data_IF_890669523120
#
_entry.id   IF_890669523120
#
_cell.length_a   1.000
_cell.length_b   1.000
_cell.length_c   1.000
_cell.angle_alpha   90.00
_cell.angle_beta   90.00
_cell.angle_gamma   90.00
#
_symmetry.space_group_name_H-M   'P 1'
#
loop_
_entity.id
_entity.type
_entity.pdbx_description
1 polymer ?
#
# COMPACT_ATOMS: atom_id res chain seq x y z
N UNK A 1 18.80 3.01 -21.73
CA UNK A 1 18.14 1.98 -20.92
C UNK A 1 19.15 1.78 -19.81
N UNK A 2 18.07 1.89 -18.51
CA UNK A 2 18.73 1.54 -17.25
C UNK A 2 18.73 0.12 -17.06
N UNK A 3 19.99 -0.42 -16.04
CA UNK A 3 19.72 -2.07 -16.03
C UNK A 3 18.76 -2.26 -14.87
N UNK A 4 17.77 -3.34 -15.69
CA UNK A 4 17.40 -3.79 -14.49
C UNK A 4 17.94 -4.80 -13.78
N UNK A 5 18.19 -4.60 -12.47
CA UNK A 5 18.16 -5.61 -11.33
C UNK A 5 17.39 -6.28 -10.31
N UNK A 6 15.90 -6.09 -10.25
CA UNK A 6 14.94 -6.48 -10.41
C UNK A 6 13.73 -6.10 -11.08
N UNK A 7 13.14 -7.65 -11.41
CA UNK A 7 11.97 -7.10 -12.87
C UNK A 7 10.57 -6.76 -11.90
N UNK A 8 9.98 -6.17 -12.28
CA UNK A 8 8.04 -6.19 -12.45
C UNK A 8 7.85 -7.69 -11.76
N UNK A 9 7.08 -7.65 -10.92
CA UNK A 9 6.58 -8.76 -9.94
C UNK A 9 5.13 -8.52 -9.43
N UNK A 10 4.28 -9.45 -9.86
CA UNK A 10 3.13 -9.50 -9.47
C UNK A 10 3.36 -10.27 -7.99
N UNK A 11 2.42 -9.61 -7.03
CA UNK A 11 2.40 -10.34 -5.86
C UNK A 11 1.39 -10.03 -4.64
N UNK A 12 1.03 -10.81 -3.80
CA UNK A 12 -0.26 -10.47 -2.78
C UNK A 12 0.27 -10.60 -1.42
N UNK A 13 -0.51 -9.62 -0.50
CA UNK A 13 -0.79 -9.64 0.74
C UNK A 13 -1.81 -10.28 1.05
N UNK A 14 -2.10 -10.86 2.28
CA UNK A 14 -2.99 -10.88 3.42
C UNK A 14 -3.24 -10.07 4.70
N UNK A 15 -4.34 -9.59 4.64
CA UNK A 15 -4.72 -8.74 5.97
C UNK A 15 -5.41 -8.87 6.54
N UNK A 16 -5.66 -8.83 7.75
CA UNK A 16 -6.49 -9.41 8.73
C UNK A 16 -6.94 -8.49 9.47
N UNK A 17 -8.50 -8.24 9.32
CA UNK A 17 -9.54 -7.41 10.27
C UNK A 17 -10.23 -7.98 11.28
N UNK A 18 -10.75 -7.27 12.10
CA UNK A 18 -11.84 -7.22 12.94
C UNK A 18 -13.08 -5.92 12.70
N UNK A 19 -14.03 -7.20 12.70
CA UNK A 19 -15.16 -5.51 11.89
C UNK A 19 -16.37 -6.00 12.95
N UNK A 20 -16.98 -4.91 13.58
CA UNK A 20 -17.87 -4.47 14.23
C UNK A 20 -19.03 -3.52 13.12
N UNK A 21 -20.32 -4.28 13.37
CA UNK A 21 -21.50 -3.70 12.53
C UNK A 21 -22.65 -3.19 13.28
N UNK A 22 -23.06 -2.23 13.01
CA UNK A 22 -24.16 -1.72 13.89
C UNK A 22 -25.25 -2.71 13.51
N UNK A 23 -26.46 -3.20 14.43
CA UNK A 23 -27.60 -3.98 14.17
C UNK A 23 -28.23 -3.82 13.11
N UNK A 24 -28.79 -2.21 13.82
CA UNK A 24 -29.90 -1.50 12.64
C UNK A 24 -29.18 -1.24 11.68
N UNK A 25 -27.50 -1.32 11.60
CA UNK A 25 -27.39 -0.60 10.01
C UNK A 25 -26.25 -1.30 9.70
N UNK A 26 -26.23 -2.68 9.12
CA UNK A 26 -25.19 -3.43 8.34
C UNK A 26 -24.19 -2.71 7.47
N UNK A 27 -24.51 -1.83 7.12
CA UNK A 27 -23.29 -1.20 6.31
C UNK A 27 -22.39 -0.04 6.87
N UNK A 28 -22.49 0.05 8.04
CA UNK A 28 -21.82 0.99 9.04
C UNK A 28 -21.23 0.46 10.29
N UNK A 29 -20.17 0.60 10.70
CA UNK A 29 -19.65 0.11 12.06
C UNK A 29 -17.94 0.76 11.56
N UNK A 30 -17.29 -0.60 12.38
CA UNK A 30 -16.03 -0.01 13.07
C UNK A 30 -14.86 -1.06 12.07
N UNK A 31 -13.89 -0.93 11.77
CA UNK A 31 -13.14 -1.83 11.31
C UNK A 31 -11.45 -1.71 12.00
N UNK A 32 -10.91 -2.72 12.44
CA UNK A 32 -9.78 -2.75 13.56
C UNK A 32 -8.61 -3.94 12.24
N UNK A 33 -7.60 -3.41 12.49
CA UNK A 33 -6.29 -4.56 12.57
C UNK A 33 -6.15 -5.62 13.13
N UNK A 34 -5.74 -7.22 12.60
CA UNK A 34 -6.17 -8.21 13.07
C UNK A 34 -5.02 -8.68 13.08
N UNK A 35 -4.17 -9.59 13.59
CA UNK A 35 -2.91 -10.78 13.32
C UNK A 35 -3.65 -12.27 12.66
N UNK A 36 -3.19 -12.98 12.30
CA UNK A 36 -3.17 -13.84 11.64
C UNK A 36 -4.05 -14.69 12.57
N UNK A 37 -3.58 -14.95 13.51
CA UNK A 37 -4.68 -15.78 14.69
C UNK A 37 -6.00 -15.08 15.04
N UNK A 38 -6.57 -14.02 14.58
CA UNK A 38 -7.51 -13.74 14.84
C UNK A 38 -7.48 -12.37 16.17
N UNK A 39 -6.66 -12.04 16.74
CA UNK A 39 -6.24 -10.95 17.82
C UNK A 39 -6.40 -9.70 17.55
N UNK A 40 -6.68 -8.86 18.02
CA UNK A 40 -6.51 -7.47 17.34
C UNK A 40 -5.22 -7.01 17.61
N UNK A 41 -4.95 -6.68 16.59
CA UNK A 41 -2.82 -5.91 16.63
C UNK A 41 -2.98 -4.62 16.77
N UNK A 42 -2.93 -4.92 18.30
CA UNK A 42 -2.54 -3.61 19.34
C UNK A 42 -1.08 -2.86 18.80
N UNK A 43 -0.22 -3.58 18.41
CA UNK A 43 0.82 -2.71 17.92
C UNK A 43 0.68 -2.19 16.68
N UNK A 44 0.02 -2.30 16.07
CA UNK A 44 -0.76 -1.65 14.64
C UNK A 44 -1.78 -0.30 14.79
N UNK A 45 -1.79 -0.12 15.99
CA UNK A 45 -2.71 0.76 16.71
C UNK A 45 -2.75 1.87 17.25
N UNK A 46 -2.61 3.44 16.99
CA UNK A 46 -2.56 4.64 17.71
C UNK A 46 -3.51 4.27 19.15
N UNK A 47 -3.36 4.78 19.87
CA UNK A 47 -3.58 4.54 21.48
C UNK A 47 -5.58 5.20 21.06
N UNK A 48 -5.44 5.89 20.77
CA UNK A 48 -7.11 6.30 20.21
C UNK A 48 -7.88 4.77 19.86
N UNK A 49 -7.21 4.17 18.76
CA UNK A 49 -8.04 2.72 18.10
C UNK A 49 -8.37 1.92 19.06
N UNK A 50 -7.25 1.62 19.78
CA UNK A 50 -7.07 0.28 20.84
C UNK A 50 -8.60 0.70 22.32
N UNK A 51 -8.66 2.02 22.01
CA UNK A 51 -9.57 2.34 23.24
C UNK A 51 -10.92 2.62 22.66
N UNK A 52 -11.22 2.55 21.59
CA UNK A 52 -12.45 2.81 20.20
C UNK A 52 -12.74 1.24 20.12
N UNK A 53 -11.46 0.46 19.85
CA UNK A 53 -11.81 -1.55 20.14
C UNK A 53 -12.10 -1.72 21.45
N UNK A 54 -11.97 -1.25 22.50
CA UNK A 54 -11.99 -1.67 23.51
C UNK A 54 -13.76 -1.35 23.87
N UNK A 55 -13.96 -0.44 23.54
CA UNK A 55 -15.47 0.31 23.82
C UNK A 55 -16.55 -0.24 22.87
N UNK A 56 -16.17 -0.62 21.37
CA UNK A 56 -16.71 -1.49 20.85
C UNK A 56 -17.61 -2.74 21.09
N UNK A 57 -16.33 -3.51 21.96
CA UNK A 57 -16.43 -4.85 22.39
C UNK A 57 -17.50 -5.12 23.68
N UNK A 58 -18.06 -3.28 24.06
CA UNK A 58 -18.88 -2.80 25.39
C UNK A 58 -20.05 -2.46 24.59
N UNK A 59 -20.38 -2.39 23.30
CA UNK A 59 -21.35 -1.58 22.54
C UNK A 59 -22.41 -2.18 22.05
N UNK A 60 -23.58 -2.71 23.24
CA UNK A 60 -24.62 -3.34 22.76
C UNK A 60 -25.25 -2.99 21.17
N UNK A 61 -25.31 -1.43 20.93
CA UNK A 61 -25.78 -1.72 19.46
C UNK A 61 -24.91 -2.50 18.03
N UNK A 62 -24.02 -2.60 18.72
CA UNK A 62 -22.74 -3.02 17.85
C UNK A 62 -23.31 -4.98 17.81
N UNK A 63 -22.50 -5.68 16.52
CA UNK A 63 -22.76 -6.87 16.41
C UNK A 63 -21.20 -7.32 17.27
N UNK A 64 -21.25 -8.71 17.62
CA UNK A 64 -19.78 -9.57 17.80
C UNK A 64 -19.09 -8.80 16.69
N UNK A 65 -17.59 -9.08 17.29
CA UNK A 65 -16.48 -9.34 16.61
C UNK A 65 -16.61 -10.01 15.18
N UNK A 66 -16.28 -9.38 14.05
CA UNK A 66 -15.90 -10.59 13.13
C UNK A 66 -14.79 -10.87 12.59
N UNK A 67 -14.24 -11.78 12.38
CA UNK A 67 -12.68 -11.70 11.52
C UNK A 67 -12.95 -12.10 10.23
N UNK A 68 -12.40 -11.12 9.69
CA UNK A 68 -12.10 -11.08 7.99
C UNK A 68 -10.43 -11.36 8.04
N UNK A 69 -10.90 -11.83 6.25
CA UNK A 69 -9.31 -12.14 5.55
C UNK A 69 -9.47 -11.70 4.58
N UNK A 70 -8.29 -11.12 3.78
CA UNK A 70 -8.63 -10.06 2.73
C UNK A 70 -7.36 -10.19 2.03
N UNK A 71 -7.00 -10.81 0.48
CA UNK A 71 -6.33 -10.72 -0.12
C UNK A 71 -6.26 -9.87 -1.19
N UNK A 72 -5.23 -8.92 -1.34
CA UNK A 72 -4.76 -7.69 -2.03
C UNK A 72 -3.81 -8.56 -2.92
N UNK A 73 -4.42 -8.27 -4.41
CA UNK A 73 -3.22 -8.19 -5.53
C UNK A 73 -2.68 -7.07 -5.48
N UNK A 74 -1.16 -6.89 -5.77
CA UNK A 74 -0.24 -5.38 -6.06
C UNK A 74 0.86 -6.55 -7.11
N UNK A 75 1.37 -5.02 -7.71
CA UNK A 75 2.63 -5.19 -8.70
C UNK A 75 3.92 -4.67 -8.44
N UNK A 76 4.42 -5.34 -7.68
CA UNK A 76 6.17 -4.88 -7.16
C UNK A 76 6.45 -3.99 -8.68
N UNK A 77 7.22 -2.74 -8.27
CA UNK A 77 7.58 -2.62 -9.23
C UNK A 77 9.13 -2.77 -9.36
N UNK A 78 9.36 -2.59 -10.84
CA UNK A 78 11.11 -3.38 -11.17
C UNK A 78 11.82 -2.02 -10.31
N UNK A 79 12.93 -2.70 -10.34
CA UNK A 79 14.49 -1.77 -9.60
C UNK A 79 15.21 -1.74 -11.04
N UNK A 80 15.80 -0.63 -11.04
CA UNK A 80 17.09 -0.46 -12.15
C UNK A 80 18.22 0.20 -11.22
N UNK A 81 18.89 0.05 -12.30
CA UNK A 81 20.51 0.80 -11.42
C UNK A 81 20.64 2.24 -12.47
N UNK A 82 20.42 2.90 -12.30
CA UNK A 82 21.44 4.62 -13.24
C UNK A 82 22.53 4.50 -13.35
N UNK A 83 23.18 4.86 -14.32
CA UNK A 83 24.58 4.61 -14.86
C UNK A 83 25.19 5.43 -14.50
N UNK A 84 24.58 6.40 -13.15
CA UNK A 84 25.68 6.75 -12.15
C UNK A 84 25.86 6.32 -10.95
N UNK A 85 24.73 5.15 -10.80
CA UNK A 85 25.42 4.27 -9.95
C UNK A 85 23.86 3.64 -8.30
N UNK A 86 23.43 4.63 -8.52
CA UNK A 86 22.10 4.63 -7.69
C UNK A 86 20.91 3.89 -8.05
N UNK A 87 19.85 3.33 -7.03
CA UNK A 87 19.49 2.44 -7.43
C UNK A 87 17.91 2.95 -7.36
N UNK A 88 17.33 2.97 -8.43
CA UNK A 88 15.82 3.67 -9.21
C UNK A 88 14.49 2.81 -9.16
N UNK A 89 13.73 3.00 -8.00
CA UNK A 89 12.32 2.32 -8.32
C UNK A 89 11.39 2.36 -9.19
N UNK A 90 10.98 1.52 -10.23
CA UNK A 90 10.41 2.03 -11.57
C UNK A 90 8.61 2.29 -11.24
N UNK A 91 8.28 2.96 -10.01
CA UNK A 91 7.19 3.14 -9.68
C UNK A 91 6.29 4.06 -10.27
N UNK A 92 6.70 5.10 -11.22
CA UNK A 92 5.85 5.84 -11.65
C UNK A 92 4.93 7.19 -11.00
N UNK A 93 5.77 7.80 -10.16
CA UNK A 93 5.28 8.31 -9.25
C UNK A 93 5.01 9.51 -10.39
N UNK A 94 5.17 10.42 -11.03
CA UNK A 94 5.06 11.55 -12.19
C UNK A 94 4.86 11.20 -13.73
N UNK A 95 3.83 11.14 -13.87
CA UNK A 95 3.13 11.12 -15.52
C UNK A 95 3.74 9.81 -16.12
N UNK A 96 4.24 8.72 -15.32
CA UNK A 96 4.70 7.51 -15.70
C UNK A 96 6.51 7.64 -15.64
N UNK A 97 6.65 8.29 -14.78
CA UNK A 97 8.05 8.76 -14.81
C UNK A 97 8.47 9.29 -13.84
N UNK A 98 9.92 8.40 -13.82
CA UNK A 98 10.38 8.57 -12.00
C UNK A 98 12.25 9.09 -12.34
N UNK A 99 12.52 10.11 -11.55
CA UNK A 99 13.71 10.84 -11.57
C UNK A 99 15.05 10.17 -10.62
N UNK A 100 15.94 9.78 -10.92
CA UNK A 100 17.18 9.60 -10.25
C UNK A 100 17.50 10.30 -9.70
N UNK A 101 18.22 10.45 -8.53
CA UNK A 101 19.11 11.66 -7.53
C UNK A 101 19.88 12.72 -8.16
N UNK A 102 20.29 11.51 -9.44
CA UNK A 102 21.32 11.96 -10.63
C UNK A 102 20.92 12.99 -11.29
N UNK A 103 19.13 13.55 -11.30
CA UNK A 103 18.66 14.23 -12.82
C UNK A 103 18.14 13.13 -13.98
N UNK A 104 18.87 12.15 -14.27
CA UNK A 104 17.52 11.67 -14.71
C UNK A 104 16.55 11.24 -14.99
N UNK A 105 15.65 10.97 -15.62
CA UNK A 105 14.35 10.91 -15.88
C UNK A 105 14.26 9.03 -16.43
N UNK A 106 13.23 8.17 -16.23
CA UNK A 106 13.21 7.05 -17.04
C UNK A 106 11.57 6.45 -16.75
N UNK A 107 11.49 5.96 -17.67
CA UNK A 107 9.70 5.30 -17.40
C UNK A 107 9.95 4.60 -16.97
N UNK A 108 8.57 3.24 -16.26
CA UNK A 108 8.17 2.33 -15.59
C UNK A 108 8.96 1.41 -16.11
N UNK A 109 9.55 1.18 -17.77
CA UNK A 109 10.10 0.07 -18.71
C UNK A 109 11.42 0.37 -18.24
N UNK A 110 12.21 1.17 -17.67
CA UNK A 110 13.59 1.74 -17.46
C UNK A 110 14.25 2.33 -19.06
N UNK A 111 13.68 2.69 -19.27
CA UNK A 111 13.91 4.11 -20.99
C UNK A 111 14.30 5.20 -19.81
N UNK A 112 15.46 5.64 -20.93
CA UNK A 112 15.38 7.13 -20.34
C UNK A 112 14.48 8.06 -21.30
N UNK A 113 14.29 9.03 -20.49
CA UNK A 113 13.97 10.46 -20.99
C UNK A 113 13.71 11.60 -21.08
N UNK A 114 14.08 12.42 -21.79
CA UNK A 114 13.89 13.41 -21.83
C UNK A 114 13.75 14.55 -20.62
N UNK A 115 14.37 15.61 -20.14
CA UNK A 115 13.98 16.33 -19.22
C UNK A 115 12.52 16.94 -19.34
N UNK A 116 11.61 16.88 -18.32
CA UNK A 116 10.15 17.07 -18.55
C UNK A 116 10.03 18.26 -18.99
N UNK A 117 10.73 19.60 -18.86
CA UNK A 117 10.48 20.71 -19.48
C UNK A 117 10.50 20.31 -21.26
N UNK A 118 11.07 19.25 -21.77
CA UNK A 118 10.99 19.14 -23.26
C UNK A 118 9.69 18.41 -23.22
N UNK A 119 9.16 17.04 -22.59
CA UNK A 119 7.42 16.59 -22.98
C UNK A 119 6.44 17.40 -23.67
N UNK A 120 6.45 18.75 -23.74
CA UNK A 120 5.08 19.19 -24.05
C UNK A 120 5.67 19.88 -25.28
N UNK A 121 7.10 19.64 -25.91
CA UNK A 121 7.19 19.83 -27.31
C UNK A 121 6.44 18.61 -27.67
N UNK A 122 5.77 19.37 -29.00
CA UNK A 122 5.58 18.61 -30.24
C UNK A 122 6.61 18.87 -31.24
#
# INVERSE_FOLDING_TARGET
>A
MIKIIKERTPSTITEYYIEFFYKDDPDSGFCFPANRDGTPAFDKMPPEAIENYNLCLKDERLTEPEFRKEVISYIEPAVGRCICGAEVVLDSDYAGAVRCECGRWYNIFGQSLRDPKYWEED
#
